data_IF_724029989509
#
_entry.id   IF_724029989509
#
_cell.length_a   1.000
_cell.length_b   1.000
_cell.length_c   1.000
_cell.angle_alpha   90.00
_cell.angle_beta   90.00
_cell.angle_gamma   90.00
#
_symmetry.space_group_name_H-M   'P 1'
#
loop_
_entity.id
_entity.type
_entity.pdbx_description
1 polymer ?
#
# COMPACT_ATOMS: atom_id res chain seq x y z
N UNK A 1 28.24 20.37 -0.66
CA UNK A 1 26.43 20.13 -0.60
C UNK A 1 25.86 18.83 -1.35
N UNK A 2 26.48 17.82 -0.56
CA UNK A 2 26.11 16.58 -0.57
C UNK A 2 26.50 15.77 0.39
N UNK A 3 25.35 15.78 0.98
CA UNK A 3 25.15 15.25 2.52
C UNK A 3 23.45 14.74 2.64
N UNK A 4 22.34 15.69 2.14
CA UNK A 4 21.36 15.23 2.73
C UNK A 4 19.92 14.03 2.12
N UNK A 5 20.70 13.21 1.07
CA UNK A 5 20.21 12.71 0.06
C UNK A 5 20.16 11.30 1.08
N UNK A 6 20.61 10.54 2.13
CA UNK A 6 20.44 9.73 2.44
C UNK A 6 19.97 9.35 3.53
N UNK A 7 19.22 10.62 4.34
CA UNK A 7 18.14 10.42 5.42
C UNK A 7 16.85 10.54 4.55
N UNK A 8 17.04 11.33 3.43
CA UNK A 8 14.95 11.05 2.92
C UNK A 8 15.49 9.85 2.07
N UNK A 9 16.16 9.33 1.89
CA UNK A 9 15.79 7.94 1.25
C UNK A 9 15.40 6.83 2.49
N UNK A 10 15.87 6.86 3.69
CA UNK A 10 16.02 6.43 4.82
C UNK A 10 14.48 6.00 5.31
N UNK A 11 14.01 7.15 5.41
CA UNK A 11 12.98 8.07 5.73
C UNK A 11 11.96 6.98 4.92
N UNK A 12 11.56 7.03 3.72
CA UNK A 12 10.68 6.61 2.85
C UNK A 12 10.93 5.41 2.83
N UNK A 13 11.60 5.08 2.92
CA UNK A 13 12.36 3.13 2.91
C UNK A 13 11.29 2.73 4.07
N UNK A 14 11.61 2.92 4.49
CA UNK A 14 11.23 2.78 6.50
C UNK A 14 9.28 3.11 6.30
N UNK A 15 8.88 4.58 5.98
CA UNK A 15 7.62 4.75 5.20
C UNK A 15 7.08 3.58 4.75
N UNK A 16 7.73 3.05 3.44
CA UNK A 16 6.92 2.02 2.53
C UNK A 16 6.63 0.98 2.77
N UNK A 17 7.95 -0.02 4.05
CA UNK A 17 8.00 -0.93 4.68
C UNK A 17 6.81 -0.81 5.75
N UNK A 18 6.44 0.02 6.45
CA UNK A 18 5.02 -0.07 7.46
C UNK A 18 3.83 0.08 6.46
N UNK A 19 4.19 0.52 5.12
CA UNK A 19 2.80 0.47 4.57
C UNK A 19 2.59 -1.07 4.07
N UNK A 20 3.89 -1.19 3.55
CA UNK A 20 3.26 -2.90 2.95
C UNK A 20 2.90 -3.56 4.27
N UNK A 21 3.50 -3.51 5.22
CA UNK A 21 3.21 -4.36 6.44
C UNK A 21 1.56 -4.52 6.48
N UNK A 22 1.18 -2.98 6.85
CA UNK A 22 -0.23 -3.08 6.97
C UNK A 22 -1.42 -2.83 5.93
N UNK A 23 -0.80 -3.09 4.47
CA UNK A 23 -1.44 -3.25 3.44
C UNK A 23 -1.71 -4.94 3.40
N UNK A 24 -0.51 -5.60 3.13
CA UNK A 24 -0.55 -6.95 3.13
C UNK A 24 -1.60 -7.46 4.27
N UNK A 25 -1.48 -7.12 5.97
CA UNK A 25 -2.81 -7.34 6.33
C UNK A 25 -4.17 -7.20 6.24
N UNK A 26 -3.92 -5.91 5.56
CA UNK A 26 -5.77 -5.54 5.13
C UNK A 26 -6.22 -6.23 4.02
N UNK A 27 -4.90 -6.73 3.22
CA UNK A 27 -5.14 -7.47 1.74
C UNK A 27 -5.57 -9.11 2.47
N UNK A 28 -5.41 -9.88 2.98
CA UNK A 28 -5.10 -10.95 3.76
C UNK A 28 -6.70 -11.27 4.73
N UNK A 29 -6.79 -10.27 4.96
CA UNK A 29 -8.47 -10.23 5.72
C UNK A 29 -9.32 -9.86 4.61
N UNK A 30 -9.08 -8.96 3.56
CA UNK A 30 -10.00 -8.79 2.43
C UNK A 30 -10.14 -9.89 1.30
N UNK A 31 -9.46 -10.83 1.03
CA UNK A 31 -9.48 -11.52 0.33
C UNK A 31 -9.68 -12.89 0.69
N UNK A 32 -9.49 -12.74 2.17
CA UNK A 32 -9.51 -14.54 2.95
C UNK A 32 -8.01 -15.18 2.37
N UNK A 33 -7.07 -15.08 2.46
CA UNK A 33 -5.96 -15.60 2.09
C UNK A 33 -4.90 -15.62 3.25
N UNK A 34 -4.21 -16.91 3.42
CA UNK A 34 -3.32 -17.23 4.56
C UNK A 34 -2.15 -16.18 4.99
N UNK A 35 -1.16 -15.69 3.74
CA UNK A 35 -0.53 -14.62 3.16
C UNK A 35 -0.73 -14.01 2.13
N UNK A 36 0.15 -12.48 1.86
CA UNK A 36 -0.15 -11.92 0.75
C UNK A 36 1.47 -11.67 0.74
N UNK A 37 2.39 -11.35 -0.31
CA UNK A 37 3.38 -11.71 -0.91
C UNK A 37 3.71 -10.01 -1.76
N UNK A 38 4.75 -9.43 -1.27
CA UNK A 38 5.00 -8.40 -2.21
C UNK A 38 4.98 -7.99 -3.63
N UNK A 39 4.57 -8.75 -4.35
CA UNK A 39 4.48 -8.85 -5.60
C UNK A 39 3.13 -9.24 -6.33
N UNK A 40 2.05 -10.07 -5.40
CA UNK A 40 1.20 -10.49 -5.15
C UNK A 40 0.00 -9.15 -6.23
N UNK A 41 -0.34 -9.85 -6.87
CA UNK A 41 -1.34 -8.85 -7.82
C UNK A 41 -2.92 -8.70 -7.05
N UNK A 42 -3.33 -7.87 -6.85
CA UNK A 42 -4.67 -7.89 -6.09
C UNK A 42 -6.08 -8.59 -6.85
N UNK A 43 -6.04 -8.66 -8.28
CA UNK A 43 -6.93 -8.72 -8.71
C UNK A 43 -6.71 -10.72 -9.04
N UNK A 44 -5.47 -11.14 -9.53
CA UNK A 44 -4.97 -12.89 -9.15
C UNK A 44 -5.54 -13.46 -7.85
N UNK A 45 -5.40 -12.90 -6.61
CA UNK A 45 -5.68 -13.36 -5.75
C UNK A 45 -7.28 -13.45 -5.66
N UNK A 46 -7.69 -13.00 -6.79
CA UNK A 46 -9.81 -12.96 -6.46
C UNK A 46 -9.99 -11.53 -5.77
N UNK A 47 -9.39 -10.85 -5.81
CA UNK A 47 -9.88 -9.37 -5.73
C UNK A 47 -10.81 -8.70 -6.73
N UNK A 48 -11.61 -7.94 -6.62
CA UNK A 48 -12.62 -7.67 -7.42
C UNK A 48 -12.72 -6.00 -6.56
N UNK A 49 -13.82 -5.27 -8.01
CA UNK A 49 -14.16 -3.66 -7.29
C UNK A 49 -14.82 -3.74 -5.58
N UNK A 50 -15.07 -4.62 -5.43
CA UNK A 50 -16.15 -4.16 -4.11
C UNK A 50 -14.76 -4.20 -2.64
N UNK A 51 -14.21 -5.61 -2.98
CA UNK A 51 -12.86 -5.90 -2.51
C UNK A 51 -12.05 -4.53 -2.50
N UNK A 52 -11.98 -3.94 -3.16
CA UNK A 52 -10.78 -2.88 -3.46
C UNK A 52 -11.35 -2.09 -2.94
N UNK A 53 -12.92 -1.41 -2.67
CA UNK A 53 -13.71 -0.29 -2.29
C UNK A 53 -13.34 -0.36 -0.85
N UNK A 54 -13.74 -1.76 -0.28
CA UNK A 54 -13.49 -1.99 1.00
C UNK A 54 -12.32 -2.33 1.78
N UNK A 55 -11.15 -2.29 1.05
CA UNK A 55 -9.79 -2.22 1.30
C UNK A 55 -8.92 -1.09 1.26
N UNK A 56 -10.15 -0.16 0.66
CA UNK A 56 -9.72 1.34 0.56
C UNK A 56 -9.99 2.00 1.71
N UNK A 57 -11.39 2.07 2.17
CA UNK A 57 -12.23 2.23 3.13
C UNK A 57 -11.44 1.76 4.37
N UNK A 58 -11.37 0.58 4.61
CA UNK A 58 -10.24 0.06 6.00
C UNK A 58 -8.55 0.96 6.02
N UNK A 59 -7.87 1.17 4.92
CA UNK A 59 -6.55 1.70 4.73
C UNK A 59 -6.92 3.01 5.34
N UNK A 60 -8.26 3.70 4.83
CA UNK A 60 -8.09 4.72 4.97
C UNK A 60 -8.44 5.37 6.80
N UNK A 61 -8.78 4.02 7.21
CA UNK A 61 -9.64 4.04 8.79
C UNK A 61 -8.04 3.89 9.66
N UNK A 62 -7.14 3.28 8.95
CA UNK A 62 -5.61 3.32 9.34
C UNK A 62 -4.74 4.22 8.95
N UNK A 63 -5.23 5.18 8.70
CA UNK A 63 -4.74 6.90 7.99
C UNK A 63 -4.29 6.63 7.20
N UNK A 64 -4.01 5.75 6.08
CA UNK A 64 -3.35 5.90 5.07
C UNK A 64 -3.30 7.00 3.91
N UNK A 65 -4.87 7.16 3.79
CA UNK A 65 -5.58 7.85 2.74
C UNK A 65 -5.38 7.55 1.41
N UNK A 66 -5.95 6.14 0.85
CA UNK A 66 -5.64 5.44 -0.17
C UNK A 66 -7.00 5.50 -0.93
N UNK A 67 -6.74 6.17 -1.77
CA UNK A 67 -8.43 5.95 -2.13
C UNK A 67 -8.33 4.61 -3.70
N UNK A 68 -9.69 4.08 -3.82
CA UNK A 68 -10.03 3.08 -4.12
C UNK A 68 -8.99 2.89 -5.85
N UNK A 69 -8.66 3.66 -6.49
CA UNK A 69 -7.85 4.58 -7.90
C UNK A 69 -6.97 3.54 -7.98
N UNK A 70 -6.43 3.88 -6.75
CA UNK A 70 -4.76 3.31 -5.77
C UNK A 70 -4.54 1.66 -6.05
N UNK A 71 -5.59 1.25 -5.81
CA UNK A 71 -5.66 -0.48 -6.30
C UNK A 71 -5.53 -0.59 -7.56
N UNK A 72 -6.80 0.00 -8.41
CA UNK A 72 -6.66 -0.36 -10.05
C UNK A 72 -5.57 0.27 -10.83
N UNK A 73 -4.60 1.44 -10.17
CA UNK A 73 -3.69 1.68 -11.15
C UNK A 73 -2.32 0.97 -10.45
N UNK A 74 -2.13 0.73 -9.84
CA UNK A 74 -0.90 -0.01 -8.69
C UNK A 74 -1.42 -1.65 -8.00
N UNK A 75 -2.23 -2.26 -8.92
CA UNK A 75 -3.00 -3.90 -8.85
C UNK A 75 -2.03 -4.84 -7.60
N UNK A 76 -0.27 -4.46 -7.64
CA UNK A 76 0.84 -5.27 -6.97
C UNK A 76 1.06 -4.49 -5.70
N UNK A 77 1.00 -5.25 -4.96
CA UNK A 77 1.21 -5.02 -2.92
C UNK A 77 2.29 -3.93 -2.70
N UNK A 78 3.60 -3.58 -3.80
CA UNK A 78 4.84 -2.94 -3.65
C UNK A 78 4.33 -1.73 -4.69
N UNK A 79 4.28 -1.76 -5.86
CA UNK A 79 3.63 -0.75 -6.24
C UNK A 79 2.30 0.21 -5.70
N UNK A 80 1.40 -0.38 -4.83
CA UNK A 80 0.12 0.34 -4.12
C UNK A 80 0.90 0.63 -3.03
N UNK A 81 2.05 0.10 -2.28
CA UNK A 81 3.12 0.93 -1.03
C UNK A 81 3.69 1.82 -1.35
N UNK A 82 4.11 1.52 -2.17
CA UNK A 82 4.96 2.61 -3.00
C UNK A 82 4.13 4.15 -3.31
N UNK A 83 3.27 4.17 -4.06
CA UNK A 83 2.57 5.01 -4.69
C UNK A 83 1.61 5.35 -3.27
N UNK A 84 1.15 4.88 -2.46
CA UNK A 84 0.70 5.67 -1.00
C UNK A 84 2.11 6.61 -0.07
N UNK A 85 3.24 6.47 -0.03
CA UNK A 85 4.34 6.66 0.59
C UNK A 85 4.59 7.83 -0.18
N UNK A 86 4.40 8.06 -1.44
CA UNK A 86 4.76 9.36 -2.22
C UNK A 86 3.91 10.50 -2.13
N UNK A 87 2.61 9.96 -1.65
CA UNK A 87 1.06 10.75 -1.24
C UNK A 87 1.20 11.04 -0.14
N UNK A 88 2.28 10.79 1.00
CA UNK A 88 1.77 11.26 2.55
C UNK A 88 3.11 12.17 2.65
N UNK A 89 4.03 12.78 1.44
CA UNK A 89 4.46 14.30 1.91
C UNK A 89 3.72 15.15 2.57
N UNK A 90 3.58 15.82 3.52
CA UNK A 90 3.21 16.76 3.87
C UNK A 90 3.21 17.81 2.87
N UNK A 91 2.08 18.50 2.61
CA UNK A 91 1.94 19.98 2.18
C UNK A 91 2.31 20.82 3.94
#
# INVERSE_FOLDING_TARGET
MSADTNAETVVRESMRNRLLETLRALWAEVLVVDSVDDEDNFFALGGDSLRAMNLAGRANAAGIGMPMSAVLRHPVLRDLAESCAERGSPS
#
